data_IF_852257024662
#
_entry.id   IF_852257024662
#
_cell.length_a   1.000
_cell.length_b   1.000
_cell.length_c   1.000
_cell.angle_alpha   90.00
_cell.angle_beta   90.00
_cell.angle_gamma   90.00
#
_symmetry.space_group_name_H-M   'P 1'
#
loop_
_entity.id
_entity.type
_entity.pdbx_description
1 polymer ?
#
# COMPACT_ATOMS: atom_id res chain seq x y z
N UNK A 1 -2.78 28.93 -44.12
CA UNK A 1 -1.92 27.72 -43.32
C UNK A 1 -3.10 26.80 -42.25
N UNK A 2 -2.66 25.22 -42.56
CA UNK A 2 -3.64 24.81 -41.38
C UNK A 2 -2.80 24.60 -40.01
N UNK A 3 -3.70 24.88 -39.22
CA UNK A 3 -2.77 24.83 -37.37
C UNK A 3 -3.14 23.04 -37.27
N UNK A 4 -2.06 22.31 -36.76
CA UNK A 4 -1.70 20.82 -36.67
C UNK A 4 -1.64 20.95 -35.21
N UNK A 5 -2.55 20.08 -33.92
CA UNK A 5 -2.37 19.67 -32.95
C UNK A 5 -1.35 19.18 -32.45
N UNK A 6 0.09 18.55 -32.31
CA UNK A 6 1.35 18.15 -32.29
C UNK A 6 1.11 17.42 -30.49
N UNK A 7 1.23 16.31 -30.62
CA UNK A 7 0.99 15.40 -29.29
C UNK A 7 2.35 15.29 -28.74
N UNK A 8 2.39 15.97 -27.42
CA UNK A 8 3.47 15.58 -26.57
C UNK A 8 3.19 15.20 -25.47
N UNK A 9 4.38 14.91 -24.55
CA UNK A 9 4.33 14.23 -23.40
C UNK A 9 3.66 12.89 -23.56
N UNK A 10 2.69 12.36 -22.45
CA UNK A 10 2.48 10.91 -22.58
C UNK A 10 1.49 10.97 -24.22
N UNK A 11 0.77 11.83 -24.04
CA UNK A 11 0.15 11.21 -25.39
C UNK A 11 0.77 10.95 -27.00
N UNK A 12 2.31 11.88 -26.97
CA UNK A 12 3.25 11.38 -28.14
C UNK A 12 3.51 10.29 -27.91
N UNK A 13 4.11 9.85 -26.12
CA UNK A 13 4.20 8.26 -26.13
C UNK A 13 3.15 7.17 -26.51
N UNK A 14 2.33 7.36 -25.81
CA UNK A 14 1.02 6.29 -26.44
C UNK A 14 0.82 6.18 -27.69
N UNK A 15 0.87 7.01 -28.49
CA UNK A 15 0.43 6.84 -30.06
C UNK A 15 1.88 6.30 -30.84
N UNK A 16 3.09 6.32 -30.13
CA UNK A 16 4.25 5.31 -30.89
C UNK A 16 4.11 3.74 -30.14
N UNK A 17 3.21 3.84 -28.98
CA UNK A 17 3.12 2.74 -28.53
C UNK A 17 3.16 1.41 -29.38
N UNK A 18 3.92 0.02 -29.63
CA UNK A 18 3.57 -0.80 -30.42
C UNK A 18 3.59 -2.15 -29.65
N UNK A 19 3.13 -2.23 -28.08
CA UNK A 19 2.63 -3.23 -27.47
C UNK A 19 0.80 -2.83 -26.68
N UNK A 20 0.76 -3.91 -26.09
CA UNK A 20 -0.12 -3.55 -24.82
C UNK A 20 -0.02 -2.43 -24.08
N UNK A 21 -0.71 -1.35 -23.96
CA UNK A 21 -0.37 0.14 -23.03
C UNK A 21 -1.45 0.19 -22.51
N UNK A 22 -1.53 -0.03 -21.17
CA UNK A 22 -2.46 0.75 -20.47
C UNK A 22 -1.84 2.22 -20.04
N UNK A 23 -2.99 2.83 -20.26
CA UNK A 23 -3.03 4.67 -20.52
C UNK A 23 -3.81 4.66 -18.86
N UNK A 24 -2.93 4.95 -17.18
CA UNK A 24 -3.69 5.34 -16.39
C UNK A 24 -4.20 6.64 -16.92
N UNK A 25 -6.19 7.24 -16.18
CA UNK A 25 -6.32 8.82 -16.21
C UNK A 25 -6.24 8.86 -14.70
N UNK A 26 -5.24 8.77 -13.75
CA UNK A 26 -4.99 9.55 -12.48
C UNK A 26 -6.33 10.41 -12.06
N UNK A 27 -6.99 10.23 -10.94
CA UNK A 27 -7.81 11.09 -10.21
C UNK A 27 -8.77 11.58 -10.62
N UNK A 28 -9.29 10.89 -11.46
CA UNK A 28 -10.44 11.26 -12.36
C UNK A 28 -11.53 12.22 -12.31
N UNK A 29 -11.78 12.12 -11.19
CA UNK A 29 -12.85 12.48 -9.79
C UNK A 29 -12.33 14.16 -9.60
N UNK A 30 -11.22 14.51 -9.34
CA UNK A 30 -10.60 15.46 -8.89
C UNK A 30 -10.53 16.83 -10.26
N UNK A 31 -10.72 16.15 -11.42
CA UNK A 31 -10.82 16.64 -12.61
C UNK A 31 -12.30 17.83 -12.97
N UNK A 32 -12.24 19.31 -13.54
CA UNK A 32 -13.44 20.04 -13.13
C UNK A 32 -14.22 19.33 -13.76
N UNK A 33 -15.66 19.45 -14.15
CA UNK A 33 -16.85 19.20 -14.69
C UNK A 33 -16.38 19.37 -16.39
N UNK A 34 -15.66 20.37 -16.92
CA UNK A 34 -14.79 20.75 -18.44
C UNK A 34 -14.54 19.84 -18.22
N UNK A 35 -13.48 19.18 -17.65
CA UNK A 35 -12.27 18.86 -18.19
C UNK A 35 -13.00 17.23 -18.49
N UNK A 36 -13.72 16.66 -16.97
CA UNK A 36 -14.56 15.09 -17.57
C UNK A 36 -15.32 15.32 -18.32
N UNK A 37 -16.08 16.31 -19.14
CA UNK A 37 -16.37 16.43 -20.41
C UNK A 37 -15.64 16.39 -21.43
N UNK A 38 -14.21 17.05 -21.55
CA UNK A 38 -13.45 16.48 -22.37
C UNK A 38 -12.79 14.84 -22.51
N UNK A 39 -13.04 14.38 -21.16
CA UNK A 39 -12.65 12.92 -21.17
C UNK A 39 -13.69 12.43 -21.99
N UNK A 40 -15.09 12.41 -21.60
CA UNK A 40 -15.92 11.87 -22.98
C UNK A 40 -15.48 11.37 -24.13
N UNK A 41 -15.63 12.79 -24.50
CA UNK A 41 -15.10 12.59 -25.78
C UNK A 41 -13.77 11.37 -26.11
N UNK A 42 -12.85 12.01 -25.66
CA UNK A 42 -12.17 11.16 -25.78
C UNK A 42 -12.06 9.75 -25.41
N UNK A 43 -12.59 9.04 -24.14
CA UNK A 43 -12.76 7.67 -24.04
C UNK A 43 -13.76 7.38 -25.22
N UNK A 44 -14.57 7.76 -25.15
CA UNK A 44 -15.65 7.12 -26.75
C UNK A 44 -15.21 6.82 -27.67
N UNK A 45 -14.53 8.33 -28.40
CA UNK A 45 -14.13 8.48 -29.60
C UNK A 45 -12.77 7.70 -29.76
N UNK A 46 -12.20 7.54 -28.75
CA UNK A 46 -10.43 6.84 -28.47
C UNK A 46 -9.76 7.68 -29.48
N UNK A 47 -9.77 9.15 -29.30
CA UNK A 47 -8.78 10.10 -29.75
C UNK A 47 -8.85 11.54 -29.13
N UNK A 48 -7.91 12.09 -29.73
CA UNK A 48 -7.37 13.44 -28.63
C UNK A 48 -6.96 14.55 -30.04
N UNK A 49 -7.85 15.47 -30.33
CA UNK A 49 -7.67 16.10 -31.99
C UNK A 49 -7.78 15.08 -32.81
N UNK A 50 -6.98 15.32 -33.89
CA UNK A 50 -6.88 14.38 -35.01
C UNK A 50 -5.94 13.14 -34.95
N UNK A 51 -5.73 12.82 -33.54
CA UNK A 51 -4.91 11.82 -33.30
C UNK A 51 -6.06 10.38 -32.23
N UNK A 52 -5.85 9.68 -33.11
CA UNK A 52 -6.74 8.06 -32.76
C UNK A 52 -5.34 7.37 -32.28
N UNK A 53 -6.14 7.03 -31.12
CA UNK A 53 -5.41 6.09 -29.96
C UNK A 53 -5.23 4.70 -30.83
N UNK A 54 -3.88 3.92 -30.87
CA UNK A 54 -4.23 2.69 -31.27
C UNK A 54 -4.64 1.43 -30.59
N UNK A 55 -5.05 0.70 -31.58
CA UNK A 55 -6.16 -0.17 -30.47
C UNK A 55 -5.34 -1.04 -29.68
N UNK A 56 -4.47 -1.40 -29.66
CA UNK A 56 -3.23 -1.73 -28.23
C UNK A 56 -3.62 -1.03 -27.16
N UNK A 57 -4.21 0.06 -27.39
CA UNK A 57 -3.90 1.05 -26.04
C UNK A 57 -5.42 0.83 -25.24
N UNK A 58 -5.24 0.57 -23.68
CA UNK A 58 -6.71 0.55 -23.17
C UNK A 58 -6.14 1.60 -21.86
N UNK A 59 -7.51 2.40 -21.70
CA UNK A 59 -7.72 2.74 -20.83
C UNK A 59 -8.12 2.36 -19.26
N UNK A 60 -7.68 2.86 -18.29
CA UNK A 60 -7.77 2.84 -17.03
C UNK A 60 -8.30 3.80 -16.34
N UNK A 61 -8.73 4.36 -15.63
CA UNK A 61 -9.07 5.63 -14.81
C UNK A 61 -9.26 5.13 -13.14
N UNK A 62 -8.50 6.42 -12.04
CA UNK A 62 -8.80 5.58 -10.90
C UNK A 62 -9.22 7.46 -10.55
N UNK A 63 -10.02 6.67 -9.42
CA UNK A 63 -10.35 8.07 -8.26
C UNK A 63 -11.34 7.65 -7.03
N UNK A 64 -11.35 8.54 -5.87
CA UNK A 64 -11.72 8.31 -4.79
C UNK A 64 -13.26 8.13 -4.58
N UNK A 65 -13.84 7.70 -4.00
CA UNK A 65 -15.21 8.09 -3.81
C UNK A 65 -16.04 9.37 -3.04
N UNK A 66 -16.82 9.33 -3.59
CA UNK A 66 -17.61 10.45 -2.65
C UNK A 66 -17.75 10.38 -1.07
N UNK A 67 -17.89 9.13 -1.25
CA UNK A 67 -17.62 8.99 0.36
C UNK A 67 -16.57 8.59 1.22
N UNK A 68 -15.42 9.08 0.22
CA UNK A 68 -14.16 9.13 1.06
C UNK A 68 -14.09 10.54 1.70
N UNK A 69 -14.35 10.83 2.45
CA UNK A 69 -14.43 12.35 3.53
C UNK A 69 -13.10 12.97 3.12
N UNK A 70 -12.82 13.75 2.79
CA UNK A 70 -11.93 14.67 2.82
C UNK A 70 -10.72 14.56 1.30
N UNK A 71 -11.29 13.53 0.45
CA UNK A 71 -10.87 13.69 -0.63
C UNK A 71 -10.81 14.65 -1.70
N UNK A 72 -11.84 15.43 -1.67
CA UNK A 72 -12.09 16.86 -2.37
C UNK A 72 -12.75 16.70 -3.74
N UNK A 73 -13.38 15.06 -4.26
CA UNK A 73 -13.72 14.99 -4.83
C UNK A 73 -15.09 14.89 -5.61
N UNK A 74 -14.94 15.85 -6.73
CA UNK A 74 -16.48 15.54 -7.10
C UNK A 74 -17.14 14.85 -7.92
N UNK A 75 -18.48 14.72 -7.49
CA UNK A 75 -19.18 13.16 -8.21
C UNK A 75 -18.52 13.25 -9.74
N UNK A 76 -18.10 12.33 -10.31
CA UNK A 76 -17.73 12.12 -11.58
C UNK A 76 -18.91 11.79 -12.54
N UNK A 77 -19.18 12.52 -13.28
CA UNK A 77 -20.26 12.06 -14.43
C UNK A 77 -20.36 11.29 -14.98
N UNK A 78 -22.04 10.91 -14.48
CA UNK A 78 -22.82 9.88 -15.05
C UNK A 78 -22.19 9.13 -16.03
N UNK A 79 -22.41 10.05 -17.28
CA UNK A 79 -22.14 9.71 -18.69
C UNK A 79 -20.46 8.88 -18.79
N UNK A 80 -19.53 9.13 -17.67
CA UNK A 80 -17.96 9.06 -18.08
C UNK A 80 -18.63 7.74 -17.34
N UNK A 81 -18.64 7.47 -16.02
CA UNK A 81 -18.73 6.45 -15.60
C UNK A 81 -19.26 5.28 -16.10
N UNK A 82 -20.08 5.56 -17.18
CA UNK A 82 -21.01 4.63 -17.91
C UNK A 82 -20.18 3.77 -19.04
N UNK A 83 -18.71 4.85 -19.68
CA UNK A 83 -17.72 3.90 -20.17
C UNK A 83 -16.81 3.17 -19.52
N UNK A 84 -17.06 2.99 -18.72
CA UNK A 84 -15.59 1.95 -17.71
C UNK A 84 -16.62 0.96 -16.91
N UNK A 85 -16.10 -0.14 -16.94
CA UNK A 85 -16.60 -1.02 -15.67
C UNK A 85 -16.07 -1.13 -14.33
N UNK A 86 -16.72 -0.88 -13.47
CA UNK A 86 -16.30 -0.04 -12.27
C UNK A 86 -16.03 -1.05 -11.43
N UNK A 87 -15.07 -0.98 -10.81
CA UNK A 87 -13.88 -2.14 -10.03
C UNK A 87 -14.17 -1.20 -8.93
N UNK A 88 -13.97 -1.92 -7.59
CA UNK A 88 -14.17 -1.23 -6.26
C UNK A 88 -12.69 -1.85 -4.95
N UNK A 89 -11.57 -1.61 -5.26
CA UNK A 89 -10.68 -1.79 -4.81
C UNK A 89 -10.82 -1.69 -2.99
N UNK A 90 -10.38 -2.56 -1.95
CA UNK A 90 -10.52 -2.53 -0.65
C UNK A 90 -8.54 -2.73 -0.10
N UNK A 91 -8.34 -2.01 0.64
CA UNK A 91 -7.23 -2.43 1.12
C UNK A 91 -7.54 -4.20 1.81
N UNK A 92 -6.29 -5.00 1.50
CA UNK A 92 -6.58 -6.58 2.22
C UNK A 92 -5.69 -6.93 2.60
N UNK A 93 -5.26 -7.35 4.28
CA UNK A 93 -4.34 -7.52 4.84
C UNK A 93 -3.29 -8.49 4.59
N UNK A 94 -3.88 -9.39 3.29
CA UNK A 94 -2.79 -10.38 3.26
C UNK A 94 -2.03 -9.85 2.01
N UNK A 95 -3.01 -9.01 0.78
CA UNK A 95 -2.35 -8.96 -0.24
C UNK A 95 -1.47 -7.93 -0.07
N UNK A 96 -1.71 -7.03 1.73
CA UNK A 96 -0.31 -6.10 1.76
C UNK A 96 1.03 -7.10 2.70
N UNK A 97 0.46 -7.69 3.37
CA UNK A 97 1.92 -8.47 3.83
C UNK A 97 2.50 -9.07 2.62
N UNK A 98 1.82 -9.81 2.06
CA UNK A 98 2.81 -10.23 0.53
C UNK A 98 3.87 -8.99 -0.12
N UNK A 99 2.56 -7.87 -0.56
CA UNK A 99 3.85 -7.02 -0.68
C UNK A 99 4.73 -6.69 0.39
N UNK A 100 4.19 -6.32 1.65
CA UNK A 100 5.40 -6.00 2.71
C UNK A 100 6.63 -6.44 2.47
N UNK A 101 6.53 -7.92 2.54
CA UNK A 101 7.62 -8.73 2.39
C UNK A 101 8.91 -8.62 1.34
N UNK A 102 7.90 -8.48 0.22
CA UNK A 102 8.88 -8.49 -1.21
C UNK A 102 9.73 -6.80 -1.40
N UNK A 103 8.34 -6.08 -0.07
CA UNK A 103 9.25 -4.94 -0.28
C UNK A 103 10.27 -4.03 0.80
N UNK A 104 10.59 -4.72 1.24
CA UNK A 104 11.33 -4.92 2.80
C UNK A 104 10.95 -4.22 3.81
N UNK A 105 9.82 -4.20 4.09
CA UNK A 105 8.41 -3.60 5.59
C UNK A 105 9.54 -4.54 6.36
N UNK A 106 9.58 -3.26 7.58
CA UNK A 106 10.48 -3.89 8.86
C UNK A 106 9.13 -4.79 9.67
N UNK A 107 9.90 -6.10 9.69
CA UNK A 107 9.16 -7.12 10.72
C UNK A 107 8.03 -6.59 11.54
N UNK A 108 8.66 -5.65 12.24
CA UNK A 108 7.81 -5.24 13.62
C UNK A 108 6.42 -4.68 13.26
N UNK A 109 6.68 -3.84 11.82
CA UNK A 109 5.21 -3.16 11.16
C UNK A 109 4.30 -4.17 10.82
N UNK A 110 4.66 -5.47 10.42
CA UNK A 110 4.01 -6.52 9.71
C UNK A 110 3.49 -7.47 11.09
N UNK A 111 4.13 -7.47 11.93
CA UNK A 111 3.48 -8.05 13.46
C UNK A 111 2.77 -7.47 13.94
N UNK A 112 2.97 -6.71 13.88
CA UNK A 112 1.76 -5.33 14.59
C UNK A 112 0.28 -5.63 13.70
N UNK A 113 0.18 -5.36 12.58
CA UNK A 113 -0.94 -5.44 11.54
C UNK A 113 -1.53 -6.74 11.75
N UNK A 114 -0.94 -7.91 11.93
CA UNK A 114 -0.78 -9.59 11.81
C UNK A 114 -1.58 -9.43 13.23
N UNK A 115 -1.60 -8.98 14.25
CA UNK A 115 -2.25 -9.32 15.60
C UNK A 115 -3.76 -8.33 15.62
N UNK A 116 -3.22 -6.89 15.06
CA UNK A 116 -4.07 -5.52 14.65
C UNK A 116 -4.94 -5.31 13.38
N UNK A 117 -5.53 -6.38 12.89
CA UNK A 117 -5.86 -6.92 11.14
C UNK A 117 -6.40 -5.12 11.18
N UNK A 118 -7.71 -4.81 11.85
CA UNK A 118 -8.54 -3.73 11.77
C UNK A 118 -7.56 -2.13 11.67
N UNK A 119 -6.37 -2.18 11.99
CA UNK A 119 -5.61 -1.32 11.94
C UNK A 119 -4.64 -0.75 10.52
N UNK A 120 -4.91 -1.85 9.78
CA UNK A 120 -4.06 -1.96 8.55
C UNK A 120 -4.97 -0.56 7.51
N UNK A 121 -5.84 -0.19 7.89
CA UNK A 121 -7.48 0.76 7.38
C UNK A 121 -8.04 1.25 8.15
N UNK A 122 -8.49 2.74 8.69
CA UNK A 122 -9.23 2.94 8.77
C UNK A 122 -10.33 4.07 7.70
N UNK A 123 -11.17 4.39 7.87
CA UNK A 123 -12.30 5.02 7.13
C UNK A 123 -12.20 6.19 7.64
N UNK A 124 -12.04 7.12 6.50
CA UNK A 124 -11.79 8.84 7.62
C UNK A 124 -13.69 9.61 8.02
N UNK A 125 -13.69 9.32 9.16
CA UNK A 125 -14.87 10.17 9.50
C UNK A 125 -15.20 11.32 9.60
N UNK A 126 -14.10 12.41 9.94
CA UNK A 126 -14.28 13.91 9.98
C UNK A 126 -13.28 14.26 8.64
N UNK A 127 -13.26 15.58 8.82
CA UNK A 127 -12.88 16.55 8.13
C UNK A 127 -11.62 17.58 8.73
N UNK A 128 -10.98 16.81 10.15
CA UNK A 128 -10.30 17.14 10.64
C UNK A 128 -8.90 17.03 10.31
N UNK A 129 -7.91 17.73 10.03
CA UNK A 129 -6.30 17.35 9.77
C UNK A 129 -6.21 16.68 10.43
N UNK A 130 -6.81 14.92 10.96
CA UNK A 130 -6.39 13.77 11.34
C UNK A 130 -5.73 13.03 10.08
N UNK A 131 -4.50 12.19 11.08
CA UNK A 131 -4.08 10.98 10.18
C UNK A 131 -4.81 10.03 10.71
N UNK A 132 -5.24 9.18 9.61
CA UNK A 132 -6.02 7.84 9.83
C UNK A 132 -4.97 6.72 8.69
N UNK A 133 -4.78 5.77 9.70
CA UNK A 133 -3.88 4.62 9.13
C UNK A 133 -4.23 3.80 8.25
N UNK A 134 -3.53 3.69 7.01
CA UNK A 134 -3.72 3.88 5.54
C UNK A 134 -2.51 2.38 5.45
N UNK A 135 -2.68 1.94 4.11
CA UNK A 135 -1.40 1.10 3.61
C UNK A 135 -0.12 1.47 3.18
N UNK A 136 -0.53 3.02 3.10
CA UNK A 136 0.43 3.80 2.09
C UNK A 136 1.27 4.82 3.97
N UNK A 137 0.92 5.21 4.69
CA UNK A 137 0.71 5.35 5.95
C UNK A 137 2.01 3.89 6.94
N UNK A 138 1.61 3.39 6.81
CA UNK A 138 2.53 1.77 7.37
C UNK A 138 3.91 1.78 6.81
N UNK A 139 3.92 1.70 5.46
CA UNK A 139 4.96 1.88 4.26
C UNK A 139 5.80 3.05 5.05
N UNK A 140 5.11 3.97 5.25
CA UNK A 140 6.24 5.12 5.84
C UNK A 140 6.76 4.85 7.10
N UNK A 141 5.83 4.43 8.47
CA UNK A 141 6.11 3.90 9.10
C UNK A 141 7.43 3.36 9.49
N UNK A 142 6.97 1.94 8.44
CA UNK A 142 8.26 1.29 8.43
C UNK A 142 9.51 1.60 8.07
N UNK A 143 9.82 2.87 7.45
CA UNK A 143 10.78 3.52 6.94
C UNK A 143 11.55 4.30 8.21
N UNK A 144 10.51 4.76 8.43
CA UNK A 144 10.84 5.72 10.06
C UNK A 144 11.80 4.72 10.64
N UNK A 145 10.74 3.14 11.36
CA UNK A 145 11.92 2.63 12.11
C UNK A 145 12.96 2.13 11.45
N UNK A 146 13.47 2.15 10.32
CA UNK A 146 14.14 1.39 9.80
C UNK A 146 15.62 2.55 10.01
N UNK A 147 14.78 3.90 10.28
CA UNK A 147 16.05 4.99 10.10
C UNK A 147 16.83 5.16 11.21
N UNK A 148 16.16 4.67 12.09
CA UNK A 148 16.84 4.23 13.83
C UNK A 148 16.80 5.88 14.21
N UNK A 149 15.59 6.36 14.27
CA UNK A 149 15.44 7.49 15.07
C UNK A 149 15.36 7.20 16.48
N UNK A 150 15.53 7.93 17.42
CA UNK A 150 15.56 8.36 18.60
C UNK A 150 13.78 8.26 19.19
N UNK A 151 13.28 7.72 20.23
CA UNK A 151 12.15 7.53 20.35
C UNK A 151 11.46 9.07 20.77
N UNK A 152 11.98 10.23 21.13
CA UNK A 152 11.52 11.52 20.75
C UNK A 152 11.17 11.73 19.33
N UNK A 153 11.76 11.77 18.71
CA UNK A 153 11.46 12.02 17.35
C UNK A 153 10.74 10.75 16.47
N UNK A 154 10.88 9.65 16.91
CA UNK A 154 10.20 8.84 16.17
C UNK A 154 8.48 8.91 16.41
N UNK A 155 8.53 9.20 17.66
CA UNK A 155 6.89 9.10 18.07
C UNK A 155 5.83 10.22 17.54
N UNK A 156 6.32 11.33 17.07
CA UNK A 156 5.36 12.21 16.77
C UNK A 156 5.57 11.76 14.63
N UNK A 157 6.56 11.13 14.87
CA UNK A 157 6.61 11.22 12.93
C UNK A 157 5.71 10.11 12.48
N UNK A 158 5.76 8.79 13.71
CA UNK A 158 4.88 7.50 13.31
C UNK A 158 3.34 8.05 12.89
N UNK A 159 2.65 9.26 14.46
CA UNK A 159 1.68 9.94 14.68
C UNK A 159 1.22 10.46 13.56
N UNK A 160 2.27 11.10 13.20
CA UNK A 160 1.83 11.86 11.13
C UNK A 160 2.02 10.90 10.34
N UNK A 161 2.40 9.30 10.02
CA UNK A 161 1.93 8.69 9.65
C UNK A 161 1.27 7.71 9.71
N UNK A 162 0.12 7.21 10.49
CA UNK A 162 -0.51 6.31 11.04
C UNK A 162 -1.63 6.66 12.15
N UNK A 163 -1.40 7.74 12.60
CA UNK A 163 -2.86 8.23 13.54
C UNK A 163 -1.38 8.06 14.79
N UNK A 164 -2.08 8.95 15.74
CA UNK A 164 -1.45 8.57 17.38
C UNK A 164 -2.09 7.33 17.70
N UNK A 165 -3.11 7.19 17.51
CA UNK A 165 -3.41 5.87 18.61
C UNK A 165 -2.36 5.00 18.01
N UNK A 166 -2.81 4.43 16.92
CA UNK A 166 -1.81 3.29 15.68
C UNK A 166 -0.31 3.50 16.35
N UNK A 167 0.42 4.97 16.65
CA UNK A 167 1.86 4.78 16.49
C UNK A 167 1.74 4.58 17.85
N UNK A 168 0.88 4.99 18.91
CA UNK A 168 1.57 4.68 20.15
C UNK A 168 1.07 2.96 20.82
N UNK A 169 0.25 2.45 20.19
CA UNK A 169 0.00 1.24 19.71
C UNK A 169 1.43 0.23 19.11
N UNK A 170 1.54 0.31 17.68
CA UNK A 170 3.12 0.26 17.40
C UNK A 170 3.83 0.13 17.94
N UNK A 171 4.76 1.15 19.31
CA UNK A 171 5.43 1.42 19.83
C UNK A 171 5.36 0.78 21.06
N UNK A 172 4.38 0.47 21.68
CA UNK A 172 3.84 -0.64 22.48
C UNK A 172 4.28 -1.86 22.47
N UNK A 173 3.86 -2.75 21.18
CA UNK A 173 3.77 -3.44 20.99
C UNK A 173 5.49 -3.88 20.47
N UNK A 174 6.71 -2.88 19.87
CA UNK A 174 7.84 -3.12 19.76
C UNK A 174 7.98 -3.03 20.86
N UNK A 175 8.00 -2.68 22.28
CA UNK A 175 8.41 -2.88 23.98
C UNK A 175 8.08 -3.63 24.04
N UNK A 176 6.99 -4.30 24.00
CA UNK A 176 6.71 -6.07 24.48
C UNK A 176 7.52 -7.10 23.86
N UNK A 177 8.17 -6.49 22.62
CA UNK A 177 9.01 -7.70 21.82
C UNK A 177 10.06 -7.76 22.37
N UNK A 178 10.61 -7.24 23.70
CA UNK A 178 12.16 -7.44 24.37
C UNK A 178 11.97 -9.42 24.66
N UNK A 179 11.23 -9.83 24.29
CA UNK A 179 11.59 -11.60 24.63
C UNK A 179 11.50 -11.83 23.21
N UNK A 180 11.59 -11.68 21.95
CA UNK A 180 11.33 -11.69 20.91
C UNK A 180 12.88 -12.73 20.56
N UNK A 181 12.63 -13.51 20.24
CA UNK A 181 13.96 -14.43 19.70
C UNK A 181 14.58 -14.12 18.01
N UNK A 182 14.91 -13.18 17.92
CA UNK A 182 16.08 -12.73 16.37
C UNK A 182 15.68 -14.09 15.37
N UNK A 183 16.17 -14.40 14.37
CA UNK A 183 15.56 -15.26 13.72
C UNK A 183 16.77 -15.69 13.25
N UNK A 184 18.00 -14.90 13.11
CA UNK A 184 19.05 -15.19 12.87
C UNK A 184 19.52 -16.29 14.13
N UNK A 185 19.21 -15.92 15.60
CA UNK A 185 19.77 -17.25 16.54
C UNK A 185 18.84 -18.24 16.86
N UNK A 186 17.60 -18.33 15.98
CA UNK A 186 17.39 -19.86 15.75
C UNK A 186 17.69 -20.34 14.43
N UNK A 187 17.73 -19.69 13.38
CA UNK A 187 18.57 -20.18 12.04
C UNK A 187 19.99 -21.08 12.63
N UNK A 188 20.89 -20.10 13.36
CA UNK A 188 21.98 -20.79 14.24
C UNK A 188 21.97 -21.53 15.04
N UNK A 189 21.11 -21.98 15.78
CA UNK A 189 20.76 -23.13 16.52
C UNK A 189 19.58 -23.71 16.88
N UNK A 190 18.63 -24.26 16.57
CA UNK A 190 17.00 -24.24 16.22
C UNK A 190 16.92 -24.71 17.47
N UNK A 191 17.48 -26.46 17.81
CA UNK A 191 17.21 -27.04 19.24
C UNK A 191 17.52 -26.36 20.79
N UNK A 192 18.43 -25.18 20.34
CA UNK A 192 18.74 -24.98 22.02
C UNK A 192 18.14 -23.11 22.29
N UNK A 193 18.06 -22.34 20.80
CA UNK A 193 17.38 -20.94 20.83
C UNK A 193 16.26 -21.02 22.08
N UNK A 194 16.04 -19.75 22.78
CA UNK A 194 15.16 -19.64 23.66
C UNK A 194 13.53 -19.71 22.76
N UNK A 195 12.82 -19.86 23.97
CA UNK A 195 10.99 -19.78 23.41
C UNK A 195 10.99 -18.41 23.78
N UNK A 196 9.94 -17.44 23.04
CA UNK A 196 9.53 -16.55 24.19
C UNK A 196 8.81 -16.82 24.68
N UNK A 197 8.28 -16.02 25.70
CA UNK A 197 7.15 -16.57 26.97
C UNK A 197 5.99 -15.65 26.91
N UNK A 198 6.06 -14.42 25.87
CA UNK A 198 4.34 -14.10 25.99
C UNK A 198 3.75 -14.33 24.00
N UNK A 199 3.04 -14.15 24.10
CA UNK A 199 2.44 -14.67 22.80
C UNK A 199 2.69 -13.72 21.94
N UNK A 200 2.94 -12.63 22.03
CA UNK A 200 3.04 -11.26 21.41
C UNK A 200 4.90 -11.30 20.55
N UNK A 201 5.56 -11.69 21.60
CA UNK A 201 6.83 -12.02 21.37
C UNK A 201 7.33 -13.37 20.40
N UNK A 202 6.53 -14.25 20.60
CA UNK A 202 6.17 -15.65 19.99
C UNK A 202 5.55 -15.64 18.62
N UNK A 203 4.51 -14.35 18.30
CA UNK A 203 3.99 -13.90 17.26
C UNK A 203 4.99 -13.56 16.11
N UNK A 204 5.63 -12.70 16.73
CA UNK A 204 7.25 -11.50 16.05
C UNK A 204 7.67 -12.48 16.01
N UNK A 205 8.47 -13.58 16.65
CA UNK A 205 9.39 -14.83 16.14
C UNK A 205 9.22 -14.93 15.00
N UNK A 206 7.70 -15.76 15.31
CA UNK A 206 7.37 -16.77 13.79
C UNK A 206 7.29 -15.61 12.69
N UNK A 207 7.12 -14.38 12.75
CA UNK A 207 6.93 -13.62 11.48
C UNK A 207 8.23 -13.05 11.50
N UNK A 208 9.13 -13.25 11.70
CA UNK A 208 10.55 -13.15 12.04
C UNK A 208 11.76 -14.02 10.68
N UNK A 209 10.76 -15.48 11.11
CA UNK A 209 11.05 -16.39 10.58
C UNK A 209 10.63 -16.49 8.94
N UNK A 210 9.04 -16.51 8.74
CA UNK A 210 8.69 -16.04 7.58
C UNK A 210 8.97 -15.20 6.49
N UNK A 211 10.27 -14.59 7.22
CA UNK A 211 11.19 -13.52 6.26
C UNK A 211 12.28 -14.26 5.44
N UNK A 212 12.74 -14.83 6.63
CA UNK A 212 13.65 -15.61 6.39
C UNK A 212 13.57 -17.11 5.78
N UNK A 213 12.31 -17.55 5.83
CA UNK A 213 11.90 -18.84 5.06
C UNK A 213 12.29 -19.27 3.21
N UNK A 214 13.16 -20.32 3.11
CA UNK A 214 13.52 -20.74 1.97
C UNK A 214 13.73 -22.16 2.27
N UNK A 215 14.08 -22.81 1.32
CA UNK A 215 14.27 -24.42 0.97
C UNK A 215 15.75 -24.59 2.06
N UNK A 216 16.64 -23.44 2.14
CA UNK A 216 17.92 -23.67 2.62
C UNK A 216 17.35 -23.88 4.65
N UNK A 217 16.66 -22.65 4.66
CA UNK A 217 16.03 -22.56 6.30
C UNK A 217 15.00 -23.70 6.87
N UNK A 218 14.16 -24.12 5.93
CA UNK A 218 13.19 -24.86 6.26
C UNK A 218 13.47 -25.78 7.33
N UNK A 219 14.62 -26.77 7.61
CA UNK A 219 14.78 -27.76 8.12
C UNK A 219 14.59 -27.21 9.42
N UNK A 220 15.74 -26.33 9.65
CA UNK A 220 16.24 -25.50 10.84
C UNK A 220 14.46 -24.76 11.43
N UNK A 221 14.27 -23.98 10.97
CA UNK A 221 12.66 -23.53 11.23
C UNK A 221 11.69 -24.59 11.56
N UNK A 222 11.63 -25.82 10.89
CA UNK A 222 10.80 -26.68 11.44
C UNK A 222 11.09 -27.71 12.40
N UNK A 223 12.63 -27.51 12.90
CA UNK A 223 13.55 -28.23 14.43
C UNK A 223 12.69 -26.91 15.57
N UNK A 224 12.82 -25.76 15.34
CA UNK A 224 12.63 -24.98 16.10
C UNK A 224 10.82 -24.82 16.60
N UNK A 225 10.03 -25.27 15.26
CA UNK A 225 8.61 -24.65 15.54
C UNK A 225 8.19 -26.16 15.96
N UNK A 226 8.82 -27.53 15.94
CA UNK A 226 8.37 -28.75 17.05
C UNK A 226 8.70 -28.66 18.68
N UNK A 227 9.54 -27.44 18.68
CA UNK A 227 9.19 -26.84 19.90
C UNK A 227 8.33 -25.65 20.76
N UNK A 228 7.27 -25.57 19.97
CA UNK A 228 6.77 -24.31 20.38
C UNK A 228 5.30 -25.62 20.98
N UNK A 229 5.29 -26.62 20.59
CA UNK A 229 4.19 -27.62 20.88
C UNK A 229 4.46 -28.72 21.94
#
# INVERSE_FOLDING_TARGET
GTARFLPFGQLARVLRAERLTLWNLEDLGHASRAVQGAYMQFVQARACGEHTLPAHVRLIATTNRPSDKGAGVDTVLAPLISRFFLVQIQPELGDWKDWAMRSGVVEEVVSYLTEHPNSLYVDRKTNEVERTPEPRGWAQASKLLAAGYNMDTLTPLLAGCVGAGCATELLAHIKHRVDMVPAEVILGGPSTAPIPRNLSALYATIVGLSYRASIKTADAIMLYAERLF
#
